data_IF_288484227294
#
_entry.id   IF_288484227294
#
_cell.length_a   1.000
_cell.length_b   1.000
_cell.length_c   1.000
_cell.angle_alpha   90.00
_cell.angle_beta   90.00
_cell.angle_gamma   90.00
#
_symmetry.space_group_name_H-M   'P 1'
#
loop_
_entity.id
_entity.type
_entity.pdbx_description
1 polymer ?
#
# COMPACT_ATOMS: atom_id res chain seq x y z
N UNK A 1 -18.47 -4.33 13.61
CA UNK A 1 -17.71 -3.08 12.95
C UNK A 1 -16.83 -3.41 11.60
N UNK A 2 -18.33 -2.48 10.46
CA UNK A 2 -17.63 -2.89 9.08
C UNK A 2 -16.63 -3.18 8.70
N UNK A 3 -15.71 -3.94 8.34
CA UNK A 3 -15.04 -4.42 7.31
C UNK A 3 -14.49 -3.20 6.28
N UNK A 4 -13.72 -2.03 6.43
CA UNK A 4 -13.86 -1.18 5.44
C UNK A 4 -13.05 -1.49 4.52
N UNK A 5 -13.21 -1.78 3.15
CA UNK A 5 -12.12 -1.97 2.30
C UNK A 5 -11.72 -0.80 1.78
N UNK A 6 -10.42 -0.39 2.05
CA UNK A 6 -9.65 0.78 1.47
C UNK A 6 -8.89 0.18 0.53
N UNK A 7 -9.15 1.33 -1.11
CA UNK A 7 -8.55 0.62 -1.90
C UNK A 7 -7.35 1.59 -2.40
N UNK A 8 -6.06 1.32 -2.86
CA UNK A 8 -5.24 1.92 -2.99
C UNK A 8 -4.88 1.76 -4.61
N UNK A 9 -3.97 2.44 -5.03
CA UNK A 9 -3.31 2.46 -6.56
C UNK A 9 -1.90 3.22 -6.33
N UNK A 10 -1.39 1.82 -6.69
CA UNK A 10 0.05 1.68 -6.76
C UNK A 10 0.94 2.63 -8.14
N UNK A 11 1.47 3.97 -7.66
CA UNK A 11 1.93 5.05 -8.50
C UNK A 11 3.32 4.85 -8.92
N UNK A 12 4.41 4.46 -8.22
CA UNK A 12 5.63 3.76 -8.10
C UNK A 12 6.17 2.75 -7.51
N UNK A 13 7.15 2.17 -8.37
CA UNK A 13 8.01 0.93 -7.52
C UNK A 13 9.30 1.06 -7.91
N UNK A 14 9.99 0.63 -6.86
CA UNK A 14 11.07 1.14 -7.07
C UNK A 14 12.05 0.02 -6.17
N UNK A 15 12.50 -1.37 -6.92
CA UNK A 15 13.03 -2.46 -6.20
C UNK A 15 11.54 -2.57 -4.94
N UNK A 16 12.04 -2.57 -3.84
CA UNK A 16 10.86 -3.18 -2.20
C UNK A 16 10.46 -1.90 -2.34
N UNK A 17 10.58 -0.61 -2.93
CA UNK A 17 9.97 0.55 -1.87
C UNK A 17 8.54 0.71 -2.99
N UNK A 18 7.62 0.68 -2.47
CA UNK A 18 6.33 1.24 -3.39
C UNK A 18 5.67 2.07 -3.02
N UNK A 19 5.14 3.35 -3.65
CA UNK A 19 4.37 4.62 -3.26
C UNK A 19 2.98 4.18 -3.62
N UNK A 20 2.07 4.42 -2.83
CA UNK A 20 0.74 3.95 -2.91
C UNK A 20 -0.24 5.31 -2.79
N UNK A 21 -0.84 5.51 -4.11
CA UNK A 21 -2.17 6.79 -3.44
C UNK A 21 -3.30 6.18 -3.35
N UNK A 22 -4.19 6.84 -2.06
CA UNK A 22 -5.32 6.49 -1.38
C UNK A 22 -6.29 7.93 -1.89
N UNK A 23 -7.70 7.37 -2.09
CA UNK A 23 -8.64 8.63 -1.62
C UNK A 23 -8.60 9.52 -0.44
N UNK A 24 -9.16 10.36 -0.76
CA UNK A 24 -8.14 11.60 0.22
C UNK A 24 -9.19 11.39 1.93
N UNK A 25 -8.56 11.18 2.60
CA UNK A 25 -9.37 10.82 3.91
C UNK A 25 -9.28 9.40 4.03
N UNK A 26 -8.68 8.54 3.17
CA UNK A 26 -8.69 6.99 3.13
C UNK A 26 -6.87 6.57 3.08
N UNK A 27 -6.29 7.59 3.65
CA UNK A 27 -4.64 7.51 4.12
C UNK A 27 -4.63 6.05 5.16
N UNK A 28 -4.20 5.20 4.94
CA UNK A 28 -3.81 4.35 5.87
C UNK A 28 -2.49 4.60 7.06
N UNK A 29 -2.51 4.00 7.86
CA UNK A 29 -1.74 4.53 9.20
C UNK A 29 -0.22 4.06 8.86
N UNK A 30 0.88 4.83 9.64
CA UNK A 30 2.33 3.48 9.72
C UNK A 30 2.10 2.31 10.55
N UNK A 31 2.78 1.81 10.00
CA UNK A 31 2.92 0.22 10.25
C UNK A 31 1.43 -0.60 9.77
N UNK A 32 0.96 -0.10 9.54
CA UNK A 32 -0.24 -0.57 8.45
C UNK A 32 0.00 -1.33 7.20
N UNK A 33 -0.53 -3.13 7.29
CA UNK A 33 0.01 -3.46 6.33
C UNK A 33 -1.19 -3.68 4.79
N UNK A 34 -0.52 -3.62 3.70
CA UNK A 34 -1.83 -3.55 2.82
C UNK A 34 -1.26 -4.85 1.61
N UNK A 35 -2.91 -5.80 1.62
CA UNK A 35 -2.67 -6.85 0.86
C UNK A 35 -2.56 -6.38 -0.62
N UNK A 36 -1.51 -6.72 -1.40
CA UNK A 36 -1.88 -6.63 -3.27
C UNK A 36 -2.08 -7.82 -3.91
N UNK A 37 -2.78 -7.99 -4.64
CA UNK A 37 -3.39 -9.33 -4.98
C UNK A 37 -2.43 -9.34 -6.51
N UNK A 38 -2.07 -10.21 -6.80
CA UNK A 38 -1.52 -9.93 -8.08
C UNK A 38 -2.15 -10.81 -9.60
N UNK A 39 -1.50 -10.62 -10.33
CA UNK A 39 -2.08 -11.39 -11.74
C UNK A 39 -2.29 -12.65 -11.54
N UNK A 40 -1.20 -13.48 -11.04
CA UNK A 40 -0.94 -14.65 -10.95
C UNK A 40 -1.88 -15.60 -9.65
N UNK A 41 -2.67 -14.45 -8.74
CA UNK A 41 -3.43 -14.87 -7.66
C UNK A 41 -2.41 -14.96 -6.44
N UNK A 42 -1.56 -14.45 -6.59
CA UNK A 42 -0.36 -14.33 -5.51
C UNK A 42 -0.68 -13.18 -4.75
N UNK A 43 -0.29 -13.42 -3.38
CA UNK A 43 -0.40 -11.96 -2.25
C UNK A 43 0.95 -11.48 -2.04
N UNK A 44 1.12 -10.43 -1.79
CA UNK A 44 2.50 -9.55 -1.80
C UNK A 44 2.12 -8.49 -0.48
N UNK A 45 2.63 -8.93 0.32
CA UNK A 45 2.19 -7.82 1.72
C UNK A 45 2.87 -6.61 1.95
N UNK A 46 2.60 -5.57 1.66
CA UNK A 46 3.43 -4.29 1.67
C UNK A 46 2.85 -3.47 3.01
N UNK A 47 4.01 -3.12 3.85
CA UNK A 47 3.95 -2.29 5.31
C UNK A 47 3.98 -0.65 4.72
N UNK A 48 3.36 0.30 5.70
CA UNK A 48 3.18 1.55 5.14
C UNK A 48 3.97 1.90 5.97
N UNK A 49 5.42 2.92 5.58
CA UNK A 49 6.54 3.22 6.56
C UNK A 49 6.76 4.89 6.28
N UNK A 50 6.07 5.24 5.83
CA UNK A 50 5.86 6.64 5.75
C UNK A 50 5.43 7.40 4.69
N UNK A 51 4.51 8.80 5.54
CA UNK A 51 3.45 9.59 4.28
C UNK A 51 3.74 10.53 3.37
N UNK A 52 3.70 10.74 2.23
CA UNK A 52 4.30 11.45 1.42
C UNK A 52 3.66 12.94 1.39
N UNK A 53 2.51 12.89 1.76
CA UNK A 53 1.59 14.29 1.16
C UNK A 53 0.88 13.58 0.20
N UNK A 54 -0.28 14.29 -0.79
CA UNK A 54 -0.94 14.03 -1.67
C UNK A 54 -1.77 13.16 -1.56
N UNK A 55 -2.18 12.39 -0.73
CA UNK A 55 -2.75 11.09 -0.40
C UNK A 55 -2.03 9.80 -0.74
N UNK A 56 -0.74 9.83 -0.40
CA UNK A 56 0.31 9.43 -0.40
C UNK A 56 0.84 8.38 0.19
N UNK A 57 1.17 6.98 0.61
CA UNK A 57 1.85 6.78 1.60
C UNK A 57 3.39 5.61 0.88
N UNK A 58 4.53 6.17 0.90
CA UNK A 58 5.07 4.97 1.05
C UNK A 58 5.64 3.75 1.55
N UNK A 59 5.63 2.39 0.52
CA UNK A 59 5.20 0.87 1.51
C UNK A 59 6.71 0.42 1.17
N UNK A 60 7.36 -0.87 2.58
CA UNK A 60 7.90 -1.58 1.91
C UNK A 60 7.44 -2.61 1.71
N UNK A 61 8.15 -3.77 0.84
CA UNK A 61 7.37 -4.96 0.63
C UNK A 61 7.93 -6.03 1.15
N UNK A 62 7.23 -6.61 2.05
CA UNK A 62 7.71 -8.11 2.84
C UNK A 62 7.87 -9.48 2.11
N UNK A 63 8.07 -8.87 0.80
CA UNK A 63 8.24 -10.04 -0.20
C UNK A 63 8.96 -9.76 -1.54
N UNK A 64 9.37 -10.74 -2.51
CA UNK A 64 10.11 -9.99 -3.82
C UNK A 64 8.62 -8.96 -4.48
N UNK A 65 9.26 -8.22 -5.26
CA UNK A 65 8.19 -6.98 -6.01
C UNK A 65 7.83 -7.52 -7.64
#
# INVERSE_FOLDING_TARGET
MADKTVIGKITQVVGAVLDIKFKEGELPQINEAIRITRTDGSNLTVEVAQHLGDDTVRCIAMGPT
#
